data_IF_540586886824
#
_entry.id   IF_540586886824
#
_cell.length_a   1.000
_cell.length_b   1.000
_cell.length_c   1.000
_cell.angle_alpha   90.00
_cell.angle_beta   90.00
_cell.angle_gamma   90.00
#
_symmetry.space_group_name_H-M   'P 1'
#
loop_
_entity.id
_entity.type
_entity.pdbx_description
1 polymer ?
#
# COMPACT_ATOMS: atom_id res chain seq x y z
N UNK A 1 11.09 -7.27 14.04
CA UNK A 1 10.54 -8.09 13.73
C UNK A 1 9.38 -8.65 14.27
N UNK A 2 9.73 -9.27 15.71
CA UNK A 2 9.06 -10.64 16.06
C UNK A 2 8.20 -10.18 17.26
N UNK A 3 8.55 -8.40 17.91
CA UNK A 3 7.85 -7.50 18.68
C UNK A 3 5.78 -7.32 18.17
N UNK A 4 5.86 -6.60 16.65
CA UNK A 4 4.58 -6.74 15.80
C UNK A 4 4.38 -8.01 16.11
N UNK A 5 4.22 -9.32 15.67
CA UNK A 5 3.85 -10.26 15.68
C UNK A 5 3.16 -10.99 16.94
N UNK A 6 4.31 -10.28 18.39
CA UNK A 6 3.74 -11.12 19.23
C UNK A 6 2.63 -10.12 20.10
N UNK A 7 2.67 -8.84 19.21
CA UNK A 7 1.29 -7.77 19.90
C UNK A 7 -0.13 -7.94 19.28
N UNK A 8 0.19 -8.98 17.92
CA UNK A 8 -0.52 -9.03 16.79
C UNK A 8 -1.15 -10.40 17.64
N UNK A 9 -0.71 -11.42 18.34
CA UNK A 9 -1.21 -12.30 18.67
C UNK A 9 -1.70 -12.22 20.04
N UNK A 10 -1.05 -11.48 20.94
CA UNK A 10 -1.94 -10.88 22.09
C UNK A 10 -3.23 -9.77 21.90
N UNK A 11 -3.01 -9.67 20.88
CA UNK A 11 -4.66 -8.63 20.61
C UNK A 11 -5.90 -9.49 20.30
N UNK A 12 -4.92 -11.13 19.43
CA UNK A 12 -6.16 -11.97 19.32
C UNK A 12 -6.79 -12.52 20.71
N UNK A 13 -5.82 -12.65 21.59
CA UNK A 13 -5.78 -12.97 22.73
C UNK A 13 -6.81 -12.28 23.68
N UNK A 14 -6.69 -11.23 23.61
CA UNK A 14 -7.76 -10.08 24.22
C UNK A 14 -9.15 -9.92 23.76
N UNK A 15 -8.85 -10.13 22.24
CA UNK A 15 -10.46 -10.24 21.71
C UNK A 15 -11.41 -11.04 21.90
N UNK A 16 -10.61 -12.03 21.91
CA UNK A 16 -11.92 -13.60 22.67
C UNK A 16 -12.00 -13.35 24.12
N UNK A 17 -11.52 -12.83 24.82
CA UNK A 17 -11.39 -12.13 26.29
C UNK A 17 -12.63 -10.84 26.37
N UNK A 18 -13.02 -10.40 25.01
CA UNK A 18 -13.71 -9.04 25.63
C UNK A 18 -15.27 -9.36 24.85
N UNK A 19 -15.84 -9.65 25.94
CA UNK A 19 -17.15 -10.30 25.28
C UNK A 19 -17.87 -9.10 24.51
N UNK A 20 -18.32 -7.76 24.71
CA UNK A 20 -18.70 -6.52 23.88
C UNK A 20 -18.27 -6.57 22.60
N UNK A 21 -16.66 -6.80 21.99
CA UNK A 21 -16.36 -7.15 21.22
C UNK A 21 -16.82 -8.17 20.16
N UNK A 22 -16.73 -9.14 21.02
CA UNK A 22 -17.02 -10.51 20.56
C UNK A 22 -18.46 -10.08 19.93
N UNK A 23 -19.44 -9.78 20.81
CA UNK A 23 -21.15 -9.81 19.97
C UNK A 23 -20.90 -8.45 18.77
N UNK A 24 -19.62 -7.50 18.95
CA UNK A 24 -19.90 -6.36 17.77
C UNK A 24 -19.09 -7.28 16.40
N UNK A 25 -18.74 -8.38 16.75
CA UNK A 25 -18.23 -9.19 15.02
C UNK A 25 -19.05 -10.32 15.10
N UNK A 26 -20.02 -10.77 15.71
CA UNK A 26 -21.12 -11.39 15.63
C UNK A 26 -21.80 -11.20 14.71
N UNK A 27 -22.29 -9.46 14.84
CA UNK A 27 -23.44 -8.90 14.03
C UNK A 27 -22.67 -8.70 12.78
N UNK A 28 -21.44 -8.91 12.38
CA UNK A 28 -21.05 -9.02 10.95
C UNK A 28 -21.23 -10.93 10.46
N UNK A 29 -22.08 -10.55 9.29
CA UNK A 29 -22.76 -11.72 8.57
C UNK A 29 -21.58 -12.42 7.57
N UNK A 30 -21.10 -11.27 6.76
CA UNK A 30 -20.16 -12.17 6.37
C UNK A 30 -18.69 -12.64 7.06
N UNK A 31 -18.82 -13.80 6.61
CA UNK A 31 -17.48 -14.24 7.40
C UNK A 31 -16.08 -13.98 6.85
N UNK A 32 -16.05 -13.48 6.09
CA UNK A 32 -14.67 -13.13 5.23
C UNK A 32 -14.53 -11.72 5.87
N UNK A 33 -15.85 -10.63 5.86
CA UNK A 33 -15.78 -9.60 6.32
C UNK A 33 -15.58 -9.35 7.61
N UNK A 34 -15.57 -10.12 8.52
CA UNK A 34 -15.90 -10.52 10.02
C UNK A 34 -14.11 -10.72 10.37
N UNK A 35 -13.55 -11.93 9.51
CA UNK A 35 -11.90 -12.17 9.87
C UNK A 35 -11.19 -10.88 9.47
N UNK A 36 -11.31 -10.50 8.84
CA UNK A 36 -10.91 -9.11 8.22
C UNK A 36 -11.08 -8.28 9.20
N UNK A 37 -11.71 -7.78 9.95
CA UNK A 37 -12.23 -6.89 10.70
C UNK A 37 -11.07 -7.35 12.03
N UNK A 38 -10.94 -8.83 12.43
CA UNK A 38 -10.25 -9.40 13.61
C UNK A 38 -9.31 -8.77 13.10
N UNK A 39 -8.28 -9.13 12.04
CA UNK A 39 -6.76 -9.14 11.73
C UNK A 39 -6.55 -7.21 11.86
N UNK A 40 -7.61 -6.80 11.08
CA UNK A 40 -6.98 -5.16 10.89
C UNK A 40 -7.42 -4.66 12.74
N UNK A 41 -7.87 -4.93 13.27
CA UNK A 41 -7.76 -4.77 14.90
C UNK A 41 -6.70 -4.82 15.25
N UNK A 42 -6.44 -5.94 15.13
CA UNK A 42 -5.24 -7.05 15.62
C UNK A 42 -3.58 -6.45 15.42
N UNK A 43 -3.78 -5.51 14.12
CA UNK A 43 -3.06 -5.44 13.37
C UNK A 43 -2.60 -3.34 13.67
N UNK A 44 -3.87 -2.78 14.09
CA UNK A 44 -4.10 -1.73 14.55
C UNK A 44 -3.54 -1.59 16.17
N UNK A 45 -3.74 -3.13 16.74
CA UNK A 45 -3.01 -2.68 18.21
C UNK A 45 -2.10 -2.41 18.59
N UNK A 46 -1.20 -3.91 17.59
CA UNK A 46 0.11 -4.05 17.45
C UNK A 46 0.80 -2.47 17.42
N UNK A 47 0.31 -1.92 16.39
CA UNK A 47 1.00 -0.75 15.66
C UNK A 47 0.79 0.24 16.48
N UNK A 48 -0.36 0.61 17.41
CA UNK A 48 -0.09 1.37 18.24
C UNK A 48 0.54 1.32 19.38
N UNK A 49 0.58 0.00 20.16
CA UNK A 49 1.55 -0.18 21.49
C UNK A 49 2.71 0.41 21.09
N UNK A 50 3.44 -0.45 19.82
CA UNK A 50 4.85 -0.23 19.13
C UNK A 50 5.11 0.88 19.14
N UNK A 51 3.62 1.97 18.65
CA UNK A 51 4.58 3.53 18.39
C UNK A 51 3.09 3.81 18.78
N UNK A 52 3.35 4.47 20.01
CA UNK A 52 2.44 5.54 20.43
C UNK A 52 2.51 7.19 19.68
N UNK A 53 1.37 7.39 18.96
CA UNK A 53 1.42 8.67 18.57
C UNK A 53 2.36 9.77 18.24
N UNK A 54 2.46 9.80 19.86
CA UNK A 54 3.61 11.36 19.85
C UNK A 54 4.78 11.37 18.94
N UNK A 55 5.13 9.59 18.82
CA UNK A 55 6.50 9.78 18.35
C UNK A 55 6.69 10.35 16.95
N UNK A 56 5.92 10.54 15.93
CA UNK A 56 6.02 11.25 14.95
C UNK A 56 5.83 13.10 15.06
N UNK A 57 6.84 13.88 15.35
CA UNK A 57 6.53 15.03 15.45
C UNK A 57 6.04 15.70 14.11
N UNK A 58 4.76 16.59 14.28
CA UNK A 58 4.25 17.56 13.08
C UNK A 58 5.34 17.98 11.61
N UNK A 59 6.93 18.06 12.34
CA UNK A 59 7.58 18.76 11.28
C UNK A 59 8.29 17.19 10.71
N UNK A 60 8.10 16.40 11.70
CA UNK A 60 8.92 15.61 10.00
C UNK A 60 7.74 14.83 9.45
N UNK A 61 6.31 14.82 9.84
CA UNK A 61 5.21 15.13 8.81
C UNK A 61 5.41 15.81 7.59
N UNK A 62 6.14 17.07 7.79
CA UNK A 62 6.35 17.62 6.51
C UNK A 62 6.44 17.08 4.95
N UNK A 63 7.66 15.86 5.65
CA UNK A 63 8.17 15.14 4.75
C UNK A 63 7.92 13.79 4.75
N UNK A 64 6.69 13.11 4.43
CA UNK A 64 6.46 11.62 4.53
C UNK A 64 7.17 10.94 4.39
N UNK A 65 7.76 10.70 3.57
CA UNK A 65 9.35 9.63 2.82
C UNK A 65 9.75 9.43 3.94
N UNK A 66 10.39 10.69 4.09
CA UNK A 66 11.68 10.85 5.12
C UNK A 66 11.23 10.14 6.79
N UNK A 67 10.11 10.58 7.09
CA UNK A 67 9.45 10.52 8.31
C UNK A 67 9.16 8.78 7.89
N UNK A 68 8.75 7.98 7.29
CA UNK A 68 8.87 6.62 7.00
C UNK A 68 9.70 6.06 7.28
N UNK A 69 11.20 6.50 6.80
CA UNK A 69 12.78 6.01 6.56
C UNK A 69 13.19 5.59 7.80
N UNK A 70 12.85 7.33 8.32
CA UNK A 70 13.23 7.28 10.20
C UNK A 70 12.51 6.41 10.86
N UNK A 71 11.11 6.28 10.93
CA UNK A 71 10.33 5.62 11.84
C UNK A 71 11.01 4.39 11.36
N UNK A 72 11.07 3.85 10.26
CA UNK A 72 11.28 2.05 10.18
C UNK A 72 12.83 1.82 10.56
N UNK A 73 13.84 2.84 10.64
CA UNK A 73 15.01 2.86 11.24
C UNK A 73 14.83 2.52 12.62
N UNK A 74 14.45 3.48 13.25
CA UNK A 74 14.11 3.63 14.95
C UNK A 74 13.34 2.65 15.73
N UNK A 75 12.38 1.87 14.99
CA UNK A 75 11.53 1.36 15.63
C UNK A 75 11.58 -0.63 14.92
N UNK A 76 11.12 -1.50 15.37
CA UNK A 76 11.15 -2.73 14.63
C UNK A 76 9.93 -3.06 13.84
N UNK A 77 9.51 -2.00 13.19
CA UNK A 77 8.15 -1.96 12.34
C UNK A 77 8.20 -2.46 11.05
N UNK A 78 7.55 -3.17 10.53
CA UNK A 78 7.39 -3.74 8.85
C UNK A 78 7.30 -2.54 7.84
N UNK A 79 7.63 -2.78 7.00
CA UNK A 79 6.96 -1.86 6.08
C UNK A 79 5.54 -1.34 5.94
N UNK A 80 4.79 -2.21 5.85
CA UNK A 80 3.69 -2.39 6.09
C UNK A 80 2.92 -1.12 7.05
N UNK A 81 3.43 -2.00 8.44
CA UNK A 81 3.18 -1.30 10.00
C UNK A 81 3.72 0.38 10.17
N UNK A 82 4.66 0.81 9.07
CA UNK A 82 5.58 1.82 9.26
C UNK A 82 4.32 2.90 8.14
N UNK A 83 3.98 2.60 6.88
CA UNK A 83 3.50 3.03 6.06
C UNK A 83 2.07 3.27 6.89
N UNK A 84 1.41 2.60 7.26
CA UNK A 84 -0.08 2.66 8.20
C UNK A 84 -0.07 3.76 9.42
N UNK A 85 0.86 3.90 10.04
CA UNK A 85 1.11 4.68 11.36
C UNK A 85 1.64 6.28 11.01
N UNK A 86 2.36 6.05 9.70
CA UNK A 86 2.81 7.57 9.21
C UNK A 86 1.17 8.45 8.45
N UNK A 87 0.83 7.19 8.04
CA UNK A 87 -0.73 7.74 7.08
C UNK A 87 -1.66 8.20 8.39
N UNK A 88 -1.53 7.70 9.57
CA UNK A 88 -2.57 7.60 10.18
C UNK A 88 -2.12 8.55 10.75
N UNK A 89 -1.19 9.51 11.30
CA UNK A 89 -0.81 10.92 11.84
C UNK A 89 -1.05 12.11 10.61
N UNK A 90 -1.06 11.67 9.61
CA UNK A 90 -0.86 12.56 8.52
C UNK A 90 -2.66 13.39 8.57
N UNK A 91 -2.68 14.55 8.31
CA UNK A 91 -4.18 15.76 8.31
C UNK A 91 -4.06 14.58 6.85
N UNK A 92 -5.93 14.04 7.02
CA UNK A 92 -7.15 14.12 6.12
C UNK A 92 -6.62 14.63 4.81
N UNK A 93 -6.77 15.89 4.89
CA UNK A 93 -6.93 17.01 3.76
C UNK A 93 -5.31 17.58 3.16
N UNK A 94 -4.59 16.29 3.34
CA UNK A 94 -2.86 16.39 3.15
C UNK A 94 -2.80 15.64 1.84
N UNK A 95 -3.97 14.66 1.62
CA UNK A 95 -3.90 13.89 0.50
C UNK A 95 -2.86 13.10 -0.05
N UNK A 96 -1.94 12.20 0.64
CA UNK A 96 -1.41 11.83 0.46
C UNK A 96 -1.51 10.47 0.09
N UNK A 97 -0.60 9.96 -0.57
CA UNK A 97 -0.21 8.47 -1.34
C UNK A 97 1.01 8.02 -1.55
N UNK A 98 1.57 6.71 -0.01
CA UNK A 98 2.36 6.46 0.24
C UNK A 98 2.42 5.02 0.06
N UNK A 99 3.77 4.72 -0.51
CA UNK A 99 4.07 3.80 -0.73
C UNK A 99 5.28 2.69 -0.42
N UNK A 100 5.41 1.87 -0.52
CA UNK A 100 6.97 1.23 -0.75
C UNK A 100 7.08 0.36 -2.01
N UNK A 101 8.76 0.73 -2.17
CA UNK A 101 8.79 -0.42 -3.57
C UNK A 101 10.03 -1.15 -3.24
N UNK A 102 10.27 -2.19 -3.96
CA UNK A 102 11.56 -3.03 -4.16
C UNK A 102 12.53 -2.30 -4.77
N UNK A 103 13.47 -3.00 -4.91
CA UNK A 103 14.95 -2.37 -5.55
C UNK A 103 14.69 -2.54 -7.36
N UNK A 104 13.04 -3.55 -8.09
CA UNK A 104 12.88 -3.75 -8.86
C UNK A 104 12.02 -2.70 -9.65
N UNK A 105 11.65 -1.88 -8.74
CA UNK A 105 10.27 -0.89 -8.72
C UNK A 105 9.07 -1.59 -8.61
N UNK A 106 8.82 -2.73 -8.03
CA UNK A 106 7.32 -3.20 -7.80
C UNK A 106 7.19 -2.59 -6.04
N UNK A 107 5.81 -2.42 -6.15
CA UNK A 107 5.14 -1.60 -4.81
C UNK A 107 4.84 -3.39 -3.94
N UNK A 108 5.54 -3.00 -2.36
CA UNK A 108 5.29 -3.59 -1.72
C UNK A 108 4.09 -3.75 -1.09
N UNK A 109 4.00 -2.90 -0.64
CA UNK A 109 2.70 -2.28 0.29
C UNK A 109 2.39 -0.95 -0.09
N UNK A 110 1.12 -0.37 0.19
CA UNK A 110 1.07 0.97 -0.31
C UNK A 110 -0.46 1.33 0.52
N UNK A 111 -0.77 2.84 0.54
CA UNK A 111 -1.76 2.91 1.58
C UNK A 111 -2.18 4.54 0.96
N UNK A 112 -3.25 5.16 1.34
CA UNK A 112 -3.74 6.36 1.39
C UNK A 112 -4.05 7.34 2.33
N UNK A 113 -4.16 8.81 2.32
CA UNK A 113 -4.74 9.51 3.52
C UNK A 113 -6.16 10.06 2.85
N UNK A 114 -6.85 9.56 1.63
CA UNK A 114 -7.85 9.87 1.26
C UNK A 114 -8.36 8.99 0.01
N UNK A 115 -9.24 9.55 -0.66
CA UNK A 115 -10.31 8.84 -1.75
C UNK A 115 -9.35 8.55 -3.01
N UNK A 116 -7.98 8.99 -3.11
CA UNK A 116 -7.54 8.61 -4.62
C UNK A 116 -6.92 7.07 -4.19
N UNK A 117 -6.91 6.58 -5.18
CA UNK A 117 -6.18 4.73 -5.24
C UNK A 117 -4.72 4.89 -5.20
N UNK A 118 -4.40 4.13 -3.83
CA UNK A 118 -3.03 3.66 -4.12
C UNK A 118 -2.58 3.07 -5.26
N UNK A 119 -0.96 2.96 -5.74
CA UNK A 119 -0.77 1.78 -6.43
C UNK A 119 -0.49 0.29 -6.07
N UNK A 120 -1.46 -0.15 -7.04
CA UNK A 120 -1.51 -1.99 -6.33
C UNK A 120 -0.53 -2.50 -6.25
N UNK A 121 -0.01 -3.35 -5.04
CA UNK A 121 0.41 -4.22 -4.51
C UNK A 121 1.06 -5.34 -5.68
N UNK A 122 2.38 -5.48 -5.63
CA UNK A 122 2.92 -6.64 -7.05
C UNK A 122 2.85 -6.25 -8.28
N UNK A 123 2.58 -5.16 -8.25
CA UNK A 123 2.64 -4.23 -9.89
C UNK A 123 3.83 -3.45 -9.59
N UNK A 124 4.83 -3.21 -10.50
CA UNK A 124 6.30 -3.15 -11.31
C UNK A 124 5.26 -1.20 -12.10
N UNK A 125 5.87 0.02 -11.41
CA UNK A 125 5.68 1.29 -12.13
C UNK A 125 7.30 1.79 -12.26
N UNK A 126 7.28 1.77 -14.03
CA UNK A 126 8.41 2.33 -14.56
C UNK A 126 8.93 3.83 -13.68
N UNK A 127 8.01 4.54 -13.13
CA UNK A 127 7.90 5.70 -12.44
C UNK A 127 8.97 6.02 -10.91
N UNK A 128 8.09 5.03 -10.87
CA UNK A 128 8.42 4.31 -9.35
C UNK A 128 9.57 3.98 -9.20
N UNK A 129 9.78 3.10 -10.39
CA UNK A 129 11.13 2.32 -10.19
C UNK A 129 12.16 3.46 -10.45
N UNK A 130 12.00 4.27 -11.61
CA UNK A 130 13.34 5.94 -11.89
C UNK A 130 13.13 6.65 -10.11
N UNK A 131 12.54 7.05 -9.48
CA UNK A 131 12.28 8.02 -8.38
C UNK A 131 12.83 7.33 -7.22
N UNK A 132 12.81 5.73 -7.27
CA UNK A 132 13.60 5.18 -6.22
C UNK A 132 15.38 5.01 -6.70
N UNK A 133 15.18 4.22 -7.98
CA UNK A 133 16.92 4.56 -8.69
C UNK A 133 17.34 6.26 -8.21
N UNK A 134 16.75 7.08 -8.39
CA UNK A 134 17.70 8.53 -7.86
C UNK A 134 17.72 8.76 -6.74
N UNK A 135 16.38 8.26 -5.77
CA UNK A 135 16.93 8.10 -4.23
C UNK A 135 18.44 7.29 -3.90
N UNK A 136 19.08 6.83 -4.69
CA UNK A 136 19.32 5.86 -4.18
C UNK A 136 20.67 5.95 -3.17
N UNK A 137 21.27 7.57 -3.46
CA UNK A 137 22.50 8.21 -2.47
C UNK A 137 21.76 9.15 -1.73
N UNK A 138 20.87 9.72 -1.95
CA UNK A 138 19.61 10.87 -0.90
C UNK A 138 18.50 10.71 -1.06
N UNK A 139 17.52 11.56 -0.20
CA UNK A 139 16.43 11.66 -0.55
C UNK A 139 15.95 12.63 -1.46
N UNK A 140 15.25 12.66 -2.28
CA UNK A 140 14.68 13.29 -3.85
C UNK A 140 13.07 13.31 -3.35
N UNK A 141 13.01 14.86 -3.83
CA UNK A 141 11.72 15.68 -4.07
C UNK A 141 11.56 16.10 -5.29
N UNK A 142 10.54 15.55 -6.09
CA UNK A 142 10.21 16.57 -7.52
C UNK A 142 9.00 16.19 -7.59
N UNK A 143 8.50 17.00 -8.64
CA UNK A 143 7.10 16.72 -10.00
C UNK A 143 7.17 15.49 -9.92
N UNK A 144 6.30 14.55 -10.48
CA UNK A 144 5.94 13.40 -10.90
C UNK A 144 4.54 13.62 -12.39
N UNK A 145 5.36 14.58 -13.77
CA UNK A 145 3.96 14.54 -14.24
C UNK A 145 3.13 13.01 -14.87
N UNK A 146 3.69 11.74 -14.75
CA UNK A 146 2.75 10.89 -14.75
C UNK A 146 3.69 10.41 -13.63
N UNK A 147 2.90 9.80 -12.69
CA UNK A 147 2.94 9.16 -11.07
C UNK A 147 3.31 7.97 -10.99
N UNK A 148 2.40 7.33 -11.80
CA UNK A 148 1.97 5.82 -12.23
C UNK A 148 0.92 5.38 -12.74
N UNK A 149 0.67 4.53 -13.79
CA UNK A 149 -0.14 3.83 -14.72
C UNK A 149 -0.80 2.66 -13.92
N UNK A 150 -2.63 2.41 -13.77
CA UNK A 150 -3.16 1.70 -13.35
C UNK A 150 -3.18 0.27 -14.17
N UNK A 151 -3.49 -1.09 -13.97
CA UNK A 151 -3.25 -1.73 -14.76
C UNK A 151 -4.62 -1.38 -15.82
N UNK A 152 -5.33 -1.02 -15.65
CA UNK A 152 -6.87 -0.68 -16.73
C UNK A 152 -6.09 0.31 -17.72
N UNK A 153 -4.85 0.73 -17.54
CA UNK A 153 -4.45 1.96 -18.33
C UNK A 153 -4.58 3.79 -18.38
N UNK A 154 -5.42 3.80 -17.13
CA UNK A 154 -5.55 4.99 -16.19
C UNK A 154 -4.36 5.32 -15.56
N UNK A 155 -3.80 6.33 -16.20
CA UNK A 155 -2.19 7.29 -14.97
C UNK A 155 -2.74 8.01 -14.29
N UNK A 156 -2.15 8.08 -13.00
CA UNK A 156 -2.13 9.57 -12.30
C UNK A 156 -1.31 10.39 -12.48
N UNK A 157 -1.65 10.97 -12.91
CA UNK A 157 -0.83 12.45 -13.36
C UNK A 157 -0.47 13.87 -12.45
N UNK A 158 0.69 14.61 -12.49
CA UNK A 158 0.65 15.86 -11.61
C UNK A 158 1.09 16.01 -10.65
N UNK A 159 1.88 14.76 -10.33
CA UNK A 159 1.99 15.07 -8.15
C UNK A 159 3.53 15.17 -8.08
N UNK A 160 3.39 15.25 -7.14
CA UNK A 160 4.88 15.79 -6.11
C UNK A 160 5.10 14.52 -5.30
N UNK A 161 6.18 14.30 -5.57
CA UNK A 161 6.46 12.94 -4.93
C UNK A 161 8.15 13.35 -4.24
N UNK A 162 8.16 12.75 -3.16
CA UNK A 162 9.50 12.24 -2.04
C UNK A 162 9.49 11.30 -1.95
N UNK A 163 11.15 10.31 -2.27
CA UNK A 163 11.33 9.66 -2.19
C UNK A 163 12.82 9.28 -1.11
N UNK A 164 12.62 8.19 0.00
CA UNK A 164 13.83 7.90 0.63
C UNK A 164 13.82 6.53 1.12
N UNK A 165 15.04 6.10 0.58
CA UNK A 165 15.64 5.20 0.63
C UNK A 165 16.01 4.21 1.94
N UNK A 166 15.42 2.81 2.46
CA UNK A 166 15.78 2.46 3.66
C UNK A 166 17.08 2.25 3.94
N UNK A 167 17.67 1.87 5.30
CA UNK A 167 18.64 1.81 6.07
C UNK A 167 19.98 1.02 5.52
N UNK A 168 18.93 -0.39 5.02
CA UNK A 168 19.48 -1.67 4.42
C UNK A 168 19.91 -1.39 2.60
N UNK A 169 19.15 -0.40 2.29
CA UNK A 169 19.20 0.00 0.84
C UNK A 169 18.21 -1.38 -0.38
N UNK A 170 17.78 -1.45 0.61
CA UNK A 170 16.50 -2.82 -0.60
C UNK A 170 15.25 -2.05 -0.68
N UNK A 171 14.84 -1.47 -0.16
CA UNK A 171 13.28 -0.89 -0.02
C UNK A 171 13.32 0.84 -0.19
N UNK A 172 12.58 1.35 -0.97
CA UNK A 172 12.21 2.88 -1.22
C UNK A 172 11.02 3.15 -0.35
N UNK A 173 10.65 4.22 0.38
CA UNK A 173 9.46 4.68 0.84
C UNK A 173 9.70 5.96 -0.24
N UNK A 174 8.24 5.95 -0.72
CA UNK A 174 7.54 7.05 -1.52
C UNK A 174 6.48 7.71 -1.26
N UNK A 175 6.54 8.66 -1.14
CA UNK A 175 5.25 9.69 -1.00
C UNK A 175 4.40 10.63 -1.83
N UNK A 176 3.46 10.42 -2.00
CA UNK A 176 3.09 11.41 -3.52
C UNK A 176 1.97 11.84 -2.77
N UNK A 177 2.03 13.67 -3.02
CA UNK A 177 0.50 14.43 -3.44
C UNK A 177 -0.04 14.82 -4.77
N UNK A 178 -0.80 15.37 -4.88
CA UNK A 178 -1.69 16.44 -6.17
C UNK A 178 -0.35 17.76 -5.98
N UNK A 179 0.44 17.49 -7.20
CA UNK A 179 1.07 18.69 -7.10
C UNK A 179 0.54 20.31 -7.39
N UNK A 180 -0.50 20.17 -7.47
CA UNK A 180 -1.36 21.65 -7.19
C UNK A 180 -2.09 21.49 -6.16
N UNK A 181 -2.19 23.23 -5.53
CA UNK A 181 -2.53 23.81 -3.72
C UNK A 181 -3.82 22.87 -3.97
N UNK A 182 -4.71 23.31 -5.08
CA UNK A 182 -6.10 22.92 -4.77
C UNK A 182 -6.14 21.67 -6.17
N UNK A 183 -5.28 21.27 -6.72
CA UNK A 183 -5.90 19.89 -7.36
C UNK A 183 -6.03 18.49 -6.65
N UNK A 184 -6.98 17.70 -7.40
CA UNK A 184 -6.81 16.19 -7.39
C UNK A 184 -5.47 15.88 -7.97
N UNK A 185 -4.81 15.58 -8.08
CA UNK A 185 -4.11 14.64 -9.01
C UNK A 185 -5.06 14.13 -9.93
N UNK A 186 -5.05 14.55 -11.38
CA UNK A 186 -5.79 14.26 -12.69
C UNK A 186 -5.36 12.82 -12.81
N UNK A 187 -6.53 12.31 -12.72
CA UNK A 187 -6.57 11.04 -13.14
C UNK A 187 -7.19 10.64 -15.08
N UNK A 188 -6.44 10.36 -15.84
CA UNK A 188 -6.73 10.22 -17.32
C UNK A 188 -7.24 9.03 -16.98
N UNK A 189 -8.22 8.75 -17.78
CA UNK A 189 -8.95 7.50 -18.06
C UNK A 189 -8.31 7.55 -19.86
N UNK A 190 -7.41 6.36 -19.68
CA UNK A 190 -7.16 5.84 -20.92
C UNK A 190 -8.03 4.67 -21.21
N UNK A 191 -7.92 4.32 -22.03
CA UNK A 191 -8.83 2.94 -22.39
C UNK A 191 -9.01 1.78 -21.17
N UNK A 192 -9.77 1.38 -20.98
CA UNK A 192 -10.12 -0.25 -20.41
C UNK A 192 -9.61 -0.94 -20.92
N UNK A 193 -8.52 -1.57 -20.84
CA UNK A 193 -8.28 -3.19 -21.40
C UNK A 193 -8.25 -4.45 -20.87
N UNK A 194 -8.61 -5.29 -20.58
CA UNK A 194 -9.26 -6.52 -19.69
C UNK A 194 -7.78 -7.43 -19.97
N UNK A 195 -7.11 -7.35 -18.46
CA UNK A 195 -6.09 -8.08 -18.86
C UNK A 195 -5.98 -9.64 -18.45
N UNK A 196 -7.70 -10.18 -18.67
CA UNK A 196 -7.58 -11.27 -19.03
C UNK A 196 -7.47 -11.83 -20.23
N UNK A 197 -6.78 -12.70 -20.36
CA UNK A 197 -6.22 -13.14 -22.14
C UNK A 197 -7.48 -13.80 -22.85
N UNK A 198 -7.89 -14.19 -22.29
CA UNK A 198 -9.56 -15.35 -22.52
C UNK A 198 -10.78 -14.14 -22.95
N UNK A 199 -10.69 -12.56 -22.80
CA UNK A 199 -11.92 -11.53 -22.34
C UNK A 199 -11.55 -10.73 -23.82
N UNK A 200 -10.24 -9.81 -23.95
CA UNK A 200 -10.22 -9.23 -24.84
C UNK A 200 -11.19 -7.80 -25.26
N UNK A 201 -11.57 -7.77 -23.36
CA UNK A 201 -12.72 -6.09 -23.53
C UNK A 201 -12.20 -4.89 -23.75
N UNK A 202 -12.60 -4.31 -24.08
CA UNK A 202 -11.62 -3.50 -24.48
C UNK A 202 -13.28 -1.85 -23.95
N UNK A 203 -12.80 -1.06 -23.53
CA UNK A 203 -13.88 0.38 -23.13
C UNK A 203 -13.22 1.08 -23.50
N UNK A 204 -13.58 2.73 -23.63
CA UNK A 204 -13.42 3.93 -23.56
C UNK A 204 -13.10 4.93 -22.62
N UNK A 205 -13.64 4.00 -21.39
CA UNK A 205 -13.60 4.98 -20.30
C UNK A 205 -13.93 3.36 -19.20
N UNK A 206 -12.75 4.24 -18.03
CA UNK A 206 -13.17 3.24 -16.47
C UNK A 206 -14.36 3.57 -15.77
N UNK A 207 -14.73 4.74 -16.05
CA UNK A 207 -15.56 5.61 -15.23
C UNK A 207 -16.67 4.22 -15.62
N UNK A 208 -17.82 3.87 -14.01
CA UNK A 208 -18.80 3.60 -13.56
C UNK A 208 -18.53 1.76 -13.69
N UNK A 209 -16.98 1.46 -13.77
CA UNK A 209 -16.65 0.06 -13.40
C UNK A 209 -16.85 -0.28 -11.71
N UNK A 210 -17.44 -1.52 -11.55
CA UNK A 210 -17.08 -1.94 -10.42
C UNK A 210 -15.73 -2.50 -9.87
N UNK A 211 -14.88 -1.63 -8.69
CA UNK A 211 -14.02 -1.90 -7.94
C UNK A 211 -13.79 -2.83 -7.48
N UNK A 212 -12.68 -3.69 -7.78
CA UNK A 212 -12.04 -4.49 -7.06
C UNK A 212 -11.86 -4.81 -5.50
N UNK A 213 -12.46 -5.09 -4.65
CA UNK A 213 -12.20 -4.69 -3.14
C UNK A 213 -11.13 -5.18 -2.56
N UNK A 214 -10.24 -5.79 -3.49
CA UNK A 214 -8.71 -6.18 -2.89
C UNK A 214 -7.67 -5.60 -3.40
N UNK A 215 -7.86 -4.79 -4.86
CA UNK A 215 -6.90 -3.61 -4.91
C UNK A 215 -6.95 -2.40 -5.49
N UNK A 216 -8.75 -2.40 -5.36
CA UNK A 216 -9.47 -1.54 -5.92
C UNK A 216 -9.76 -0.86 -7.31
N UNK A 217 -8.89 -1.45 -8.07
CA UNK A 217 -8.55 -1.38 -9.22
C UNK A 217 -10.34 -1.80 -10.41
N UNK A 218 -10.88 -1.11 -10.88
CA UNK A 218 -11.71 -1.14 -11.95
C UNK A 218 -11.56 -2.74 -12.17
N UNK A 219 -12.74 -3.38 -12.18
CA UNK A 219 -13.16 -5.18 -12.67
C UNK A 219 -13.89 -5.08 -14.04
N UNK A 220 -13.49 -5.46 -15.20
CA UNK A 220 -14.07 -5.95 -16.22
C UNK A 220 -15.38 -5.90 -15.85
N UNK A 221 -16.08 -5.67 -16.96
CA UNK A 221 -17.85 -5.86 -16.68
C UNK A 221 -18.36 -7.01 -17.31
N UNK A 222 -17.44 -7.80 -18.34
CA UNK A 222 -17.64 -9.16 -18.98
C UNK A 222 -17.11 -10.05 -18.28
N UNK A 223 -15.95 -10.11 -17.71
CA UNK A 223 -15.47 -11.61 -16.97
C UNK A 223 -15.76 -11.46 -15.70
N UNK A 224 -15.59 -10.17 -15.14
CA UNK A 224 -15.62 -9.68 -13.25
C UNK A 224 -14.44 -9.44 -13.15
N UNK A 225 -13.49 -10.13 -13.91
CA UNK A 225 -11.78 -9.80 -13.52
C UNK A 225 -11.26 -8.59 -13.18
N UNK A 226 -9.66 -8.57 -12.59
CA UNK A 226 -9.37 -7.52 -12.19
C UNK A 226 -7.67 -7.67 -12.60
N UNK A 227 -6.84 -6.91 -12.44
CA UNK A 227 -5.52 -7.51 -13.06
C UNK A 227 -4.90 -8.43 -11.46
N UNK A 228 -5.76 -7.95 -10.19
CA UNK A 228 -5.09 -8.42 -9.34
C UNK A 228 -5.48 -10.30 -9.15
N UNK A 229 -6.47 -10.63 -9.58
CA UNK A 229 -6.83 -12.09 -9.91
C UNK A 229 -6.23 -12.82 -11.22
N UNK A 230 -5.59 -11.58 -12.23
CA UNK A 230 -4.54 -12.60 -13.03
C UNK A 230 -3.02 -12.25 -12.54
N UNK A 231 -2.50 -11.32 -12.49
CA UNK A 231 -1.12 -11.37 -11.50
C UNK A 231 -1.02 -12.15 -10.23
N UNK A 232 -0.78 -13.73 -10.77
CA UNK A 232 0.58 -14.71 -10.18
C UNK A 232 -0.34 -14.95 -8.80
N UNK A 233 -0.66 -16.48 -8.54
CA UNK A 233 -1.00 -17.21 -7.22
C UNK A 233 0.02 -16.59 -6.36
N UNK A 234 -0.57 -15.71 -5.38
CA UNK A 234 -0.03 -15.32 -4.51
C UNK A 234 1.03 -16.72 -3.82
N UNK A 235 2.64 -16.32 -3.88
CA UNK A 235 3.30 -18.24 -3.51
C UNK A 235 3.88 -17.44 -2.24
N UNK A 236 3.52 -18.70 -0.86
CA UNK A 236 3.82 -18.07 0.36
C UNK A 236 5.57 -18.99 0.42
N UNK A 237 6.07 -18.76 1.46
CA UNK A 237 7.50 -19.38 1.62
C UNK A 237 7.03 -20.27 2.92
N UNK A 238 7.35 -21.49 2.38
CA UNK A 238 6.28 -22.77 3.06
C UNK A 238 7.19 -22.60 4.50
N UNK A 239 8.51 -22.12 4.87
CA UNK A 239 8.95 -21.97 5.76
C UNK A 239 8.96 -21.16 7.18
N UNK A 240 8.76 -19.79 6.65
CA UNK A 240 8.22 -18.73 7.29
C UNK A 240 6.66 -18.27 7.13
N UNK A 241 5.94 -18.79 6.01
CA UNK A 241 4.75 -18.44 5.68
C UNK A 241 4.37 -16.92 4.85
N UNK A 242 5.80 -16.32 4.69
CA UNK A 242 5.59 -14.81 4.35
C UNK A 242 5.14 -14.78 3.18
N UNK A 243 4.33 -14.15 2.24
CA UNK A 243 3.79 -14.11 1.04
C UNK A 243 5.49 -13.56 0.12
N UNK A 244 5.84 -14.25 -0.86
CA UNK A 244 6.92 -13.99 -1.99
C UNK A 244 6.54 -12.30 -2.93
N UNK A 245 7.36 -11.31 -2.77
CA UNK A 245 7.46 -10.07 -3.57
C UNK A 245 7.77 -11.07 -4.77
N UNK A 246 7.36 -10.28 -5.75
CA UNK A 246 7.78 -10.69 -7.70
C UNK A 246 9.22 -10.75 -7.66
N UNK A 247 10.22 -9.79 -6.93
CA UNK A 247 11.65 -10.15 -6.91
C UNK A 247 11.90 -11.36 -5.92
N UNK A 248 11.58 -11.80 -4.97
CA UNK A 248 11.87 -12.80 -4.13
C UNK A 248 10.70 -14.13 -5.08
N UNK A 249 10.38 -13.86 -6.28
CA UNK A 249 9.95 -14.79 -6.63
C UNK A 249 11.26 -15.26 -7.95
N UNK A 250 11.96 -14.45 -7.90
CA UNK A 250 13.04 -14.90 -9.31
C UNK A 250 14.52 -14.90 -8.87
N UNK A 251 14.41 -14.49 -7.35
CA UNK A 251 15.94 -14.26 -7.04
C UNK A 251 15.75 -15.30 -5.78
N UNK A 252 14.54 -15.46 -4.92
CA UNK A 252 15.08 -16.61 -4.02
C UNK A 252 14.51 -15.66 -2.78
N UNK A 253 13.87 -16.51 -1.85
CA UNK A 253 13.51 -15.64 -0.12
C UNK A 253 14.63 -16.32 0.35
N UNK A 254 14.95 -15.12 1.45
CA UNK A 254 15.45 -15.58 2.57
C UNK A 254 14.97 -15.85 3.92
N UNK A 255 14.72 -16.71 4.49
CA UNK A 255 14.08 -16.73 5.78
C UNK A 255 14.71 -16.27 7.01
#
# INVERSE_FOLDING_TARGET
RNAFTVLHELAHHLQRHHSEWGFHLMDIRDTNHRLRTEEMVCDRFAAKVLLPPERISDDALCHPADAMAGLYVSSNLSHSATIQNVAASLPPHARWILCVVDPCGVVTTSQTSYSQHPPPKGVKHPELAAIAEEAADRPIRRALPNAFTYLTGATLTDMWAEACRDHENRYTFIAMRPAKRFGIGEVVDERFVCNNMSCDKELDSTRNLRQCPRCNEPKCPECNTCGCETATSERKCPDCYELFTPYEVIHGHEC
#
